data_IF_330756400299
#
_entry.id   IF_330756400299
#
_cell.length_a   1.000
_cell.length_b   1.000
_cell.length_c   1.000
_cell.angle_alpha   90.00
_cell.angle_beta   90.00
_cell.angle_gamma   90.00
#
_symmetry.space_group_name_H-M   'P 1'
#
loop_
_entity.id
_entity.type
_entity.pdbx_description
1 polymer ?
#
# COMPACT_ATOMS: atom_id res chain seq x y z
N UNK A 1 10.53 12.16 15.93
CA UNK A 1 10.91 11.53 15.04
C UNK A 1 11.04 11.91 13.73
N UNK A 2 12.09 11.60 12.93
CA UNK A 2 12.43 12.47 11.60
C UNK A 2 11.68 12.79 10.90
N UNK A 3 10.92 13.68 10.61
CA UNK A 3 9.88 14.01 9.24
C UNK A 3 11.02 13.85 8.36
N UNK A 4 11.18 12.78 7.42
CA UNK A 4 11.98 12.56 6.45
C UNK A 4 11.17 13.32 5.39
N UNK A 5 11.26 14.55 4.80
CA UNK A 5 10.59 15.49 3.87
C UNK A 5 10.87 14.27 2.84
N UNK A 6 9.53 13.86 2.54
CA UNK A 6 9.85 13.29 0.91
C UNK A 6 10.64 14.21 -0.35
N UNK A 7 11.86 13.35 -1.27
CA UNK A 7 12.26 13.68 -2.09
C UNK A 7 11.25 14.81 -3.13
N UNK A 8 11.47 15.64 -3.80
CA UNK A 8 11.43 16.11 -5.13
C UNK A 8 10.82 15.20 -6.06
N UNK A 9 11.59 14.24 -6.17
CA UNK A 9 11.28 13.31 -6.86
C UNK A 9 11.08 11.80 -6.79
N UNK A 10 10.48 11.18 -5.21
CA UNK A 10 9.38 10.98 -4.42
C UNK A 10 7.95 11.47 -4.85
N UNK A 11 8.11 12.49 -4.30
CA UNK A 11 6.39 13.27 -4.75
C UNK A 11 6.19 13.68 -5.99
N UNK A 12 6.84 13.68 -6.83
CA UNK A 12 6.44 13.59 -8.40
C UNK A 12 6.25 12.44 -8.74
N UNK A 13 6.92 10.75 -8.54
CA UNK A 13 6.78 9.86 -8.58
C UNK A 13 5.51 9.04 -8.25
N UNK A 14 4.52 10.02 -7.20
CA UNK A 14 3.34 9.40 -6.19
C UNK A 14 2.58 10.53 -7.33
N UNK A 15 2.57 11.35 -7.62
CA UNK A 15 2.17 11.95 -8.29
C UNK A 15 1.40 11.23 -10.23
N UNK A 16 2.86 10.63 -10.37
CA UNK A 16 2.63 9.64 -12.03
C UNK A 16 1.86 8.69 -10.82
N UNK A 17 1.94 8.25 -10.10
CA UNK A 17 1.23 6.85 -9.40
C UNK A 17 -0.40 6.96 -9.40
N UNK A 18 -0.74 8.37 -9.13
CA UNK A 18 -2.08 8.78 -8.68
C UNK A 18 -2.35 8.75 -10.50
N UNK A 19 -1.45 9.52 -11.41
CA UNK A 19 -2.38 9.81 -12.71
C UNK A 19 -2.36 8.49 -13.41
N UNK A 20 -1.88 6.91 -13.07
CA UNK A 20 -2.28 6.02 -13.75
C UNK A 20 -3.11 5.18 -13.16
N UNK A 21 -3.53 5.41 -11.84
CA UNK A 21 -4.67 4.90 -11.20
C UNK A 21 -5.98 5.69 -11.62
N UNK A 22 -6.02 7.04 -11.49
CA UNK A 22 -7.24 8.10 -12.15
C UNK A 22 -6.94 7.81 -14.14
N UNK A 23 -6.34 6.63 -14.64
CA UNK A 23 -6.05 6.41 -15.97
C UNK A 23 -5.86 7.70 -17.22
N UNK A 24 -5.34 8.81 -16.47
CA UNK A 24 -4.68 9.75 -17.09
C UNK A 24 -3.43 9.58 -17.70
N UNK A 25 -2.83 8.33 -17.37
CA UNK A 25 -1.25 8.03 -17.82
C UNK A 25 -1.11 6.45 -18.58
N UNK A 26 -0.66 6.06 -18.63
CA UNK A 26 0.22 4.88 -19.06
C UNK A 26 1.18 4.33 -17.95
N UNK A 27 1.14 3.16 -17.19
CA UNK A 27 2.09 2.82 -16.15
C UNK A 27 3.81 2.69 -16.51
N UNK A 28 3.56 2.28 -17.72
CA UNK A 28 4.86 2.32 -18.36
C UNK A 28 6.02 3.96 -18.07
N UNK A 29 4.86 4.84 -17.91
CA UNK A 29 5.81 6.10 -17.98
C UNK A 29 6.19 6.41 -16.17
N UNK A 30 5.73 5.81 -15.34
CA UNK A 30 6.17 5.33 -13.91
C UNK A 30 6.99 4.58 -13.66
N UNK A 31 7.20 3.54 -14.23
CA UNK A 31 7.81 2.09 -14.55
C UNK A 31 9.30 3.09 -14.75
N UNK A 32 9.60 3.65 -15.97
CA UNK A 32 10.40 4.55 -16.79
C UNK A 32 11.07 5.65 -15.54
N UNK A 33 10.13 6.05 -15.15
CA UNK A 33 10.71 7.14 -14.18
C UNK A 33 11.59 6.76 -13.06
N UNK A 34 11.07 5.44 -12.45
CA UNK A 34 11.55 4.85 -11.80
C UNK A 34 12.79 4.18 -12.26
N UNK A 35 12.92 3.67 -12.90
CA UNK A 35 14.30 2.59 -13.36
C UNK A 35 15.14 3.73 -13.82
N UNK A 36 14.84 5.18 -14.44
CA UNK A 36 15.59 5.89 -14.71
C UNK A 36 16.90 6.48 -13.15
N UNK A 37 15.88 6.87 -12.37
CA UNK A 37 16.41 7.07 -10.91
C UNK A 37 16.58 6.09 -9.68
N UNK A 38 16.16 5.17 -9.86
CA UNK A 38 16.93 3.73 -9.42
C UNK A 38 18.51 3.45 -8.58
N UNK A 39 19.25 4.23 -9.89
CA UNK A 39 20.59 4.07 -9.65
C UNK A 39 21.34 5.34 -8.97
N UNK A 40 20.34 6.75 -8.37
CA UNK A 40 21.07 7.57 -7.73
C UNK A 40 21.08 7.23 -6.09
N UNK A 41 22.02 8.00 -5.87
CA UNK A 41 23.03 8.09 -4.17
C UNK A 41 21.56 8.19 -3.25
N UNK A 42 19.95 8.50 -3.44
CA UNK A 42 19.32 9.17 -2.47
C UNK A 42 18.93 8.29 -2.78
N UNK A 43 18.61 7.35 -3.55
CA UNK A 43 17.34 6.56 -4.07
C UNK A 43 16.96 5.12 -2.81
N UNK A 44 15.62 6.06 -2.25
CA UNK A 44 15.02 4.62 -1.56
C UNK A 44 13.90 3.81 -2.08
N UNK A 45 14.60 2.70 -2.41
CA UNK A 45 13.80 1.51 -3.06
C UNK A 45 12.09 1.13 -2.55
N UNK A 46 12.98 1.25 -1.10
CA UNK A 46 11.51 0.73 -0.39
C UNK A 46 10.15 1.65 -0.14
N UNK A 47 10.71 2.95 -0.32
CA UNK A 47 9.85 3.97 -0.49
C UNK A 47 9.22 4.23 -1.37
N UNK A 48 9.57 3.90 -2.42
CA UNK A 48 8.96 3.65 -3.89
C UNK A 48 8.58 3.03 -4.12
N UNK A 49 8.73 1.65 -3.76
CA UNK A 49 7.74 0.59 -3.60
C UNK A 49 6.66 0.39 -3.13
N UNK A 50 6.28 1.44 -2.10
CA UNK A 50 5.17 1.56 -1.09
C UNK A 50 4.81 2.68 -1.92
N UNK A 51 4.84 3.76 -2.20
CA UNK A 51 4.28 4.70 -3.07
C UNK A 51 3.48 3.89 -4.08
N UNK A 52 4.30 3.02 -4.97
CA UNK A 52 3.43 2.46 -5.87
C UNK A 52 2.58 0.98 -5.53
N UNK A 53 2.98 0.44 -4.33
CA UNK A 53 1.75 -0.59 -3.96
C UNK A 53 0.50 0.08 -3.06
N UNK A 54 0.75 1.06 -2.63
CA UNK A 54 -0.36 2.30 -2.38
C UNK A 54 -1.51 2.57 -3.28
N UNK A 55 -0.71 3.16 -4.48
CA UNK A 55 -1.41 4.04 -5.08
C UNK A 55 -1.54 3.77 -6.75
N UNK A 56 -0.95 2.63 -7.10
CA UNK A 56 -0.96 1.99 -8.55
C UNK A 56 -0.41 0.99 -8.69
N UNK A 57 -1.46 -0.51 -8.39
CA UNK A 57 -0.81 -1.54 -8.05
C UNK A 57 0.24 -2.25 -9.32
N UNK A 58 -0.44 -1.74 -10.51
CA UNK A 58 0.02 -2.05 -11.91
C UNK A 58 1.61 -1.44 -12.10
N UNK A 59 1.98 -0.04 -11.80
CA UNK A 59 3.30 0.50 -11.82
C UNK A 59 4.00 -0.70 -10.26
N UNK A 60 3.61 -1.18 -9.37
CA UNK A 60 4.42 -1.82 -8.16
C UNK A 60 4.40 -3.11 -8.83
N UNK A 61 3.81 -4.06 -9.89
CA UNK A 61 4.10 -4.97 -10.62
C UNK A 61 5.59 -5.01 -11.75
N UNK A 62 5.27 -3.55 -11.71
CA UNK A 62 6.43 -3.51 -12.88
C UNK A 62 7.56 -3.54 -12.41
N UNK A 63 7.49 -2.79 -11.38
CA UNK A 63 9.02 -2.32 -10.62
C UNK A 63 9.19 -3.55 -9.58
N UNK A 64 8.95 -4.34 -8.66
CA UNK A 64 9.07 -5.01 -7.19
C UNK A 64 10.51 -6.11 -8.22
N UNK A 65 10.67 -6.82 -9.42
CA UNK A 65 11.31 -7.37 -9.30
C UNK A 65 12.80 -6.44 -9.54
N UNK A 66 12.99 -4.83 -9.73
CA UNK A 66 13.79 -4.00 -9.62
C UNK A 66 14.67 -3.75 -8.45
N UNK A 67 13.42 -3.90 -7.44
CA UNK A 67 14.08 -3.63 -5.75
C UNK A 67 14.45 -4.93 -4.99
N UNK A 68 15.73 -4.73 -4.94
CA UNK A 68 16.23 -5.86 -4.09
C UNK A 68 15.71 -6.57 -2.91
N UNK A 69 16.12 -7.81 -2.50
CA UNK A 69 15.02 -8.18 -1.18
C UNK A 69 15.25 -7.71 -0.04
N UNK A 70 16.39 -7.03 0.27
CA UNK A 70 17.00 -6.22 1.40
C UNK A 70 16.26 -4.97 1.67
N UNK A 71 15.74 -4.29 0.54
CA UNK A 71 14.87 -3.07 0.42
C UNK A 71 13.41 -3.67 0.25
N UNK A 72 13.05 -4.68 -0.06
CA UNK A 72 11.30 -4.95 0.05
C UNK A 72 11.47 -5.31 1.68
N UNK A 73 12.13 -6.20 2.35
CA UNK A 73 12.43 -6.33 3.95
C UNK A 73 11.94 -4.66 4.54
N UNK A 74 12.37 -3.69 4.12
CA UNK A 74 11.93 -2.44 4.58
C UNK A 74 10.51 -1.56 4.42
N UNK A 75 10.02 -2.61 3.95
CA UNK A 75 8.47 -1.67 3.55
C UNK A 75 8.02 -1.27 4.37
N UNK A 76 6.92 -0.33 4.68
CA UNK A 76 6.09 0.41 5.49
C UNK A 76 4.60 0.12 5.06
N UNK A 77 4.22 -1.10 3.82
CA UNK A 77 2.86 -0.93 3.41
C UNK A 77 1.67 -1.22 4.54
N UNK A 78 1.80 -2.06 5.11
CA UNK A 78 1.56 -2.20 6.48
C UNK A 78 0.83 -1.63 6.88
N UNK A 79 2.10 -0.32 7.56
CA UNK A 79 1.66 0.95 8.37
C UNK A 79 0.64 1.83 7.80
N UNK A 80 1.09 1.92 6.35
CA UNK A 80 0.68 2.97 5.39
C UNK A 80 -1.04 2.68 5.06
N UNK A 81 -1.28 1.28 4.89
CA UNK A 81 -2.78 1.12 5.04
C UNK A 81 -3.41 0.99 6.25
N UNK A 82 -2.65 0.56 7.62
CA UNK A 82 -3.56 0.62 8.62
C UNK A 82 -3.62 2.65 8.87
N UNK A 83 -2.74 3.35 8.70
CA UNK A 83 -3.13 4.80 8.90
C UNK A 83 -4.18 5.24 7.99
N UNK A 84 -4.26 4.99 6.88
CA UNK A 84 -5.35 5.04 6.19
C UNK A 84 -7.26 4.51 6.57
N UNK A 85 -7.11 3.72 6.96
CA UNK A 85 -8.37 2.63 7.13
C UNK A 85 -9.29 3.46 7.90
N UNK A 86 -8.86 4.43 8.50
CA UNK A 86 -9.83 5.93 9.28
C UNK A 86 -10.64 6.40 8.08
N UNK A 87 -10.26 6.47 6.93
CA UNK A 87 -10.88 7.18 5.89
C UNK A 87 -10.78 6.26 4.22
N UNK A 88 -10.05 5.26 4.63
CA UNK A 88 -10.72 4.74 3.33
C UNK A 88 -10.71 3.43 3.53
N UNK A 89 -12.25 3.52 3.50
CA UNK A 89 -13.13 2.13 4.30
C UNK A 89 -14.01 1.70 3.73
N UNK A 90 -14.20 2.00 2.42
CA UNK A 90 -15.38 1.92 1.34
C UNK A 90 -14.93 0.15 1.28
N UNK A 91 -16.30 -0.47 0.06
CA UNK A 91 -16.18 -1.46 -0.87
C UNK A 91 -14.86 -1.96 -1.59
N UNK A 92 -14.45 -0.62 -2.54
CA UNK A 92 -13.44 -0.36 -3.08
C UNK A 92 -11.81 -0.59 -2.70
N UNK A 93 -12.00 0.90 -1.46
CA UNK A 93 -10.80 0.48 -0.92
C UNK A 93 -10.66 -0.57 0.13
N UNK A 94 -11.50 -1.48 0.61
CA UNK A 94 -10.89 -2.79 1.22
C UNK A 94 -10.70 -3.76 0.71
N UNK A 95 -11.24 -3.63 -0.92
CA UNK A 95 -10.78 -4.97 -1.60
C UNK A 95 -9.42 -4.37 -2.19
N UNK A 96 -9.10 -3.14 -2.41
CA UNK A 96 -7.76 -2.59 -3.06
C UNK A 96 -6.86 -2.74 -2.02
N UNK A 97 -6.48 -2.75 -0.87
CA UNK A 97 -5.90 -3.25 0.43
C UNK A 97 -5.96 -4.93 0.37
N UNK A 98 -6.62 -5.59 0.41
CA UNK A 98 -6.37 -6.78 0.40
C UNK A 98 -5.64 -7.43 -0.49
N UNK A 99 -5.73 -7.21 -2.01
CA UNK A 99 -5.41 -7.05 -3.12
C UNK A 99 -3.66 -6.72 -2.60
N UNK A 100 -3.42 -5.36 -2.53
CA UNK A 100 -2.43 -4.87 -2.33
C UNK A 100 -1.28 -5.99 -1.06
N UNK A 101 -2.20 -6.00 -0.08
CA UNK A 101 -1.39 -7.39 1.14
C UNK A 101 -1.26 -8.46 0.00
N UNK A 102 -1.99 -8.90 -0.59
CA UNK A 102 -2.13 -10.33 -1.08
C UNK A 102 -0.57 -10.11 -2.56
N UNK A 103 -0.29 -8.85 -2.75
CA UNK A 103 0.80 -8.94 -3.57
C UNK A 103 1.84 -8.86 -3.39
N UNK A 104 1.95 -8.06 -2.24
CA UNK A 104 3.15 -7.98 -1.39
C UNK A 104 3.72 -9.21 -0.87
N UNK A 105 3.12 -9.97 0.17
CA UNK A 105 3.14 -11.17 0.52
C UNK A 105 3.59 -12.03 -0.76
N UNK A 106 3.11 -12.09 -1.66
CA UNK A 106 3.43 -13.18 -3.41
C UNK A 106 4.82 -12.88 -3.65
N UNK A 107 5.21 -11.32 -3.45
CA UNK A 107 6.59 -11.16 -4.02
C UNK A 107 7.52 -11.07 -3.13
N UNK A 108 7.53 -11.28 -1.73
CA UNK A 108 8.16 -11.37 -0.71
C UNK A 108 8.63 -10.00 0.29
N UNK A 109 7.63 -8.95 -0.18
CA UNK A 109 7.61 -7.78 0.77
C UNK A 109 6.61 -8.02 1.72
N UNK A 110 7.08 -8.28 3.27
CA UNK A 110 6.55 -8.51 4.35
C UNK A 110 5.56 -7.59 4.47
N UNK A 111 4.40 -8.55 5.47
CA UNK A 111 3.34 -7.58 5.35
C UNK A 111 3.32 -7.68 6.72
N UNK A 112 3.36 -6.94 7.74
CA UNK A 112 2.74 -7.46 9.32
C UNK A 112 1.26 -7.07 9.36
N UNK A 113 0.84 -8.00 9.26
CA UNK A 113 -0.96 -8.70 9.16
C UNK A 113 -1.49 -7.94 10.93
N UNK A 114 -0.76 -8.38 12.02
CA UNK A 114 -0.91 -7.27 13.07
C UNK A 114 -1.14 -6.19 12.97
N UNK A 115 -0.62 -5.14 12.84
CA UNK A 115 -0.43 -4.04 12.28
C UNK A 115 -1.93 -3.44 11.06
N UNK A 116 -2.11 -4.42 10.32
CA UNK A 116 -3.41 -4.06 9.54
C UNK A 116 -4.90 -4.39 10.52
N UNK A 117 -4.73 -5.56 11.06
CA UNK A 117 -5.43 -5.79 11.73
C UNK A 117 -5.91 -4.91 12.87
N UNK A 118 -4.74 -4.30 13.70
CA UNK A 118 -5.17 -3.17 14.60
C UNK A 118 -5.97 -2.03 14.00
N UNK A 119 -5.44 -1.37 12.90
CA UNK A 119 -5.88 -0.16 11.76
C UNK A 119 -7.43 -0.91 11.75
N UNK A 120 -7.61 -2.18 11.03
CA UNK A 120 -9.30 -2.36 11.12
C UNK A 120 -10.12 -2.27 12.33
N UNK A 121 -9.32 -2.72 13.43
CA UNK A 121 -10.31 -2.65 14.59
C UNK A 121 -10.24 -1.41 14.98
N UNK A 122 -9.58 -0.37 14.78
CA UNK A 122 -9.76 0.92 15.40
C UNK A 122 -10.26 1.62 14.58
N UNK A 123 -10.51 1.05 13.12
CA UNK A 123 -11.83 2.08 11.86
C UNK A 123 -12.74 1.38 12.53
N UNK A 124 -13.27 0.10 12.73
CA UNK A 124 -14.13 0.00 13.62
C UNK A 124 -15.15 0.39 14.53
N UNK A 125 -13.49 0.44 15.62
CA UNK A 125 -14.33 0.92 16.76
C UNK A 125 -15.07 2.68 16.86
N UNK A 126 -14.51 3.22 15.90
CA UNK A 126 -14.44 4.65 15.59
C UNK A 126 -15.76 4.65 14.96
N UNK A 127 -16.69 3.40 13.82
CA UNK A 127 -17.71 4.00 13.57
C UNK A 127 -18.98 3.24 14.03
N UNK A 128 -18.23 2.53 15.28
CA UNK A 128 -19.19 1.49 16.24
C UNK A 128 -20.11 2.83 17.00
N UNK A 129 -21.32 2.38 16.18
CA UNK A 129 -22.29 3.37 17.05
C UNK A 129 -23.06 4.83 16.73
N UNK A 130 -22.73 4.85 15.41
CA UNK A 130 -23.05 5.80 14.43
C UNK A 130 -22.89 5.30 12.84
N UNK A 131 -22.08 4.37 12.57
CA UNK A 131 -22.51 4.10 11.03
C UNK A 131 -23.28 3.13 11.40
N UNK A 132 -23.90 2.18 9.65
CA UNK A 132 -24.73 1.45 9.92
C UNK A 132 -23.93 -0.35 9.80
N UNK A 133 -24.30 -0.94 9.63
CA UNK A 133 -23.77 -2.84 9.67
C UNK A 133 -23.20 -2.66 7.80
N UNK A 134 -23.67 -2.34 7.23
CA UNK A 134 -23.31 -2.09 5.83
C UNK A 134 -22.38 -0.96 5.51
N UNK A 135 -22.39 0.45 5.93
CA UNK A 135 -20.99 0.78 6.06
C UNK A 135 -19.92 0.50 6.89
N UNK A 136 -20.03 -0.73 7.94
CA UNK A 136 -18.89 -1.18 8.41
C UNK A 136 -18.57 -2.65 7.69
N UNK A 137 -19.53 -3.56 7.07
CA UNK A 137 -19.42 -4.49 6.35
C UNK A 137 -17.60 -4.92 5.10
N UNK A 138 -17.47 -3.72 5.10
CA UNK A 138 -15.96 -3.99 4.17
C UNK A 138 -14.74 -4.19 4.99
N UNK A 139 -14.76 -3.21 5.97
CA UNK A 139 -14.09 -3.41 7.28
C UNK A 139 -14.02 -5.14 7.84
N UNK A 140 -15.34 -5.22 7.68
CA UNK A 140 -15.31 -6.67 8.79
C UNK A 140 -14.76 -7.47 7.88
N UNK A 141 -15.15 -7.63 6.54
CA UNK A 141 -14.78 -8.56 5.27
C UNK A 141 -13.20 -8.69 5.17
N UNK A 142 -12.58 -7.28 5.60
CA UNK A 142 -11.11 -7.09 5.25
C UNK A 142 -10.57 -7.86 6.31
N UNK A 143 -10.53 -7.94 7.67
CA UNK A 143 -10.39 -7.93 8.81
C UNK A 143 -10.40 -9.68 8.69
N UNK A 144 -11.78 -10.37 8.97
CA UNK A 144 -11.58 -11.58 8.39
C UNK A 144 -10.76 -12.23 7.53
N UNK A 145 -10.70 -11.43 6.19
CA UNK A 145 -9.60 -12.23 5.12
C UNK A 145 -8.24 -12.07 5.91
N UNK A 146 -7.92 -11.08 6.72
CA UNK A 146 -6.40 -11.09 6.95
C UNK A 146 -6.41 -12.03 8.47
N UNK A 147 -7.54 -12.18 9.22
CA UNK A 147 -7.28 -13.12 10.19
C UNK A 147 -7.05 -14.45 9.38
N UNK A 148 -7.51 -15.07 8.48
CA UNK A 148 -7.37 -16.08 7.74
C UNK A 148 -6.09 -16.44 6.72
N UNK A 149 -5.91 -14.86 6.56
CA UNK A 149 -4.21 -15.30 5.87
C UNK A 149 -3.26 -15.20 7.22
N UNK A 150 -3.31 -14.79 8.15
CA UNK A 150 -2.72 -15.06 9.10
C UNK A 150 -2.26 -16.51 9.51
N UNK A 151 -3.63 -17.14 9.70
CA UNK A 151 -3.92 -18.78 9.95
C UNK A 151 -3.09 -19.55 9.28
N UNK A 152 -2.89 -19.17 7.73
CA UNK A 152 -2.45 -20.02 6.45
C UNK A 152 -0.86 -20.25 6.54
N UNK A 153 -0.22 -18.64 7.60
CA UNK A 153 1.11 -18.93 7.81
C UNK A 153 1.88 -19.34 8.64
#
# INVERSE_FOLDING_TARGET
MSDSIRSEQEEYFEQLCLAVDGGETHEQEAIEYFEEHSHDGDFDAAQWLDIALYHAPDVARGIVDFVDAQDRERSHIAQTIADNLDIAYGDDDCARFEEIIRFALANGVPVDLDVVLDGCNRALDDLEGWATEGAMAPLVQLRDTLLALQSGH
#
